data_IF_769711698296
#
_entry.id   IF_769711698296
#
_cell.length_a   1.000
_cell.length_b   1.000
_cell.length_c   1.000
_cell.angle_alpha   90.00
_cell.angle_beta   90.00
_cell.angle_gamma   90.00
#
_symmetry.space_group_name_H-M   'P 1'
#
loop_
_entity.id
_entity.type
_entity.pdbx_description
1 polymer ?
#
# COMPACT_ATOMS: atom_id res chain seq x y z
N UNK A 1 -21.36 18.22 -38.26
CA UNK A 1 -19.95 18.60 -37.72
C UNK A 1 -19.56 19.14 -36.37
N UNK A 2 -20.76 19.54 -35.81
CA UNK A 2 -20.73 20.45 -33.96
C UNK A 2 -20.72 18.85 -33.29
N UNK A 3 -20.40 17.79 -33.87
CA UNK A 3 -20.65 16.27 -32.22
C UNK A 3 -19.16 15.79 -33.30
N UNK A 4 -18.61 16.14 -33.84
CA UNK A 4 -17.15 16.24 -34.43
C UNK A 4 -16.30 17.19 -33.27
N UNK A 5 -16.44 18.32 -33.20
CA UNK A 5 -15.98 18.99 -32.92
C UNK A 5 -15.86 19.10 -31.32
N UNK A 6 -16.71 18.85 -30.55
CA UNK A 6 -16.88 18.57 -29.36
C UNK A 6 -15.86 17.38 -28.48
N UNK A 7 -15.08 16.46 -29.68
CA UNK A 7 -14.68 14.94 -29.21
C UNK A 7 -13.23 15.52 -29.76
N UNK A 8 -13.09 16.98 -29.65
CA UNK A 8 -11.36 17.59 -30.03
C UNK A 8 -11.02 18.20 -28.81
N UNK A 9 -11.60 18.70 -27.99
CA UNK A 9 -11.17 18.99 -26.21
C UNK A 9 -11.35 17.73 -25.56
N UNK A 10 -10.41 17.35 -25.91
CA UNK A 10 -9.28 16.59 -24.86
C UNK A 10 -9.06 17.43 -23.76
N UNK A 11 -9.72 17.23 -22.59
CA UNK A 11 -9.92 17.74 -21.56
C UNK A 11 -7.85 17.24 -20.89
N UNK A 12 -7.35 18.32 -20.60
CA UNK A 12 -5.54 17.60 -19.82
C UNK A 12 -6.23 16.29 -19.24
N UNK A 13 -5.44 15.14 -19.27
CA UNK A 13 -5.63 14.49 -18.25
C UNK A 13 -5.24 14.87 -16.77
N UNK A 14 -6.33 14.56 -15.60
CA UNK A 14 -6.37 14.68 -14.13
C UNK A 14 -4.47 13.96 -13.95
N UNK A 15 -4.43 14.61 -12.90
CA UNK A 15 -3.29 14.17 -11.67
C UNK A 15 -3.59 12.90 -11.36
N UNK A 16 -4.77 12.64 -10.73
CA UNK A 16 -5.50 11.14 -11.22
C UNK A 16 -5.31 9.86 -12.24
N UNK A 17 -5.61 10.45 -13.29
CA UNK A 17 -5.50 9.49 -14.83
C UNK A 17 -3.74 9.91 -15.15
N UNK A 18 -3.57 10.91 -15.04
CA UNK A 18 -1.66 10.60 -14.71
C UNK A 18 -0.74 9.29 -13.94
N UNK A 19 -1.10 9.58 -13.02
CA UNK A 19 -1.09 8.65 -11.38
C UNK A 19 -1.36 6.94 -11.82
N UNK A 20 -2.72 7.01 -12.10
CA UNK A 20 -2.94 5.95 -12.75
C UNK A 20 -2.66 5.20 -13.73
N UNK A 21 -2.31 5.79 -15.04
CA UNK A 21 -1.31 5.84 -16.20
C UNK A 21 -0.14 5.14 -15.77
N UNK A 22 0.50 5.56 -15.00
CA UNK A 22 2.09 5.40 -14.36
C UNK A 22 2.25 4.13 -13.68
N UNK A 23 0.93 3.95 -13.15
CA UNK A 23 0.52 2.87 -11.87
C UNK A 23 0.18 1.30 -12.81
N UNK A 24 -0.24 1.57 -13.91
CA UNK A 24 -0.59 0.66 -14.88
C UNK A 24 0.67 0.35 -15.67
N UNK A 25 1.91 1.42 -16.10
CA UNK A 25 2.77 0.96 -16.80
C UNK A 25 3.37 0.00 -15.80
N UNK A 26 3.86 0.56 -14.77
CA UNK A 26 4.61 0.11 -13.77
C UNK A 26 4.29 -1.73 -13.32
N UNK A 27 3.22 -1.68 -13.38
CA UNK A 27 2.21 -3.44 -13.28
C UNK A 27 2.76 -3.96 -14.58
N UNK A 28 2.42 -3.30 -15.84
CA UNK A 28 3.30 -4.19 -17.23
C UNK A 28 4.19 -4.28 -17.23
N UNK A 29 5.56 -3.32 -16.32
CA UNK A 29 6.78 -3.89 -16.61
C UNK A 29 7.34 -4.24 -15.87
N UNK A 30 6.81 -4.15 -14.74
CA UNK A 30 7.32 -5.92 -13.07
C UNK A 30 6.62 -6.73 -12.63
N UNK A 31 4.94 -6.87 -13.27
CA UNK A 31 4.87 -8.16 -13.14
C UNK A 31 4.19 -8.68 -13.65
N UNK A 32 4.23 -10.24 -14.06
CA UNK A 32 3.40 -11.13 -15.09
C UNK A 32 1.76 -11.46 -14.43
N UNK A 33 1.10 -10.74 -15.11
CA UNK A 33 -0.34 -10.74 -14.41
C UNK A 33 -1.21 -11.84 -15.99
N UNK A 34 -2.35 -12.16 -15.18
CA UNK A 34 -2.72 -13.17 -16.42
C UNK A 34 -3.57 -12.22 -17.81
N UNK A 35 -3.48 -12.78 -18.89
CA UNK A 35 -4.30 -12.49 -19.51
C UNK A 35 -5.75 -12.21 -19.23
N UNK A 36 -5.93 -12.46 -18.61
CA UNK A 36 -7.68 -12.86 -18.86
C UNK A 36 -8.04 -11.71 -17.51
N UNK A 37 -9.14 -10.64 -17.68
CA UNK A 37 -9.48 -10.14 -16.52
C UNK A 37 -10.89 -10.64 -16.54
N UNK A 38 -11.18 -10.07 -15.07
CA UNK A 38 -12.58 -10.53 -14.35
C UNK A 38 -13.06 -9.48 -13.30
N UNK A 39 -14.30 -9.23 -13.86
CA UNK A 39 -14.74 -8.09 -13.54
C UNK A 39 -15.64 -8.44 -11.81
N UNK A 40 -16.00 -9.85 -12.13
CA UNK A 40 -16.85 -10.06 -10.87
C UNK A 40 -16.01 -11.65 -10.69
N UNK A 41 -17.08 -11.71 -9.15
CA UNK A 41 -16.38 -13.30 -8.36
C UNK A 41 -17.21 -14.30 -9.64
N UNK A 42 -18.28 -14.22 -10.26
CA UNK A 42 -18.82 -15.24 -10.94
C UNK A 42 -18.21 -15.66 -12.18
N UNK A 43 -17.29 -14.66 -12.54
CA UNK A 43 -16.41 -15.14 -13.68
C UNK A 43 -15.32 -15.45 -13.27
N UNK A 44 -14.57 -15.11 -12.34
CA UNK A 44 -13.42 -16.02 -11.81
C UNK A 44 -13.66 -17.38 -11.57
N UNK A 45 -14.55 -17.83 -10.81
CA UNK A 45 -15.56 -18.99 -10.65
C UNK A 45 -15.82 -19.78 -11.48
N UNK A 46 -15.76 -19.39 -12.56
CA UNK A 46 -16.29 -19.94 -14.06
C UNK A 46 -14.83 -20.09 -15.12
N UNK A 47 -13.62 -19.16 -14.99
CA UNK A 47 -12.85 -19.00 -16.26
C UNK A 47 -11.34 -19.35 -15.38
N UNK A 48 -11.82 -19.72 -14.14
CA UNK A 48 -10.78 -19.90 -13.04
C UNK A 48 -9.41 -19.83 -13.60
N UNK A 49 -7.94 -19.40 -13.53
CA UNK A 49 -6.78 -19.82 -14.25
C UNK A 49 -6.31 -21.23 -13.19
N UNK A 50 -5.68 -21.99 -13.26
CA UNK A 50 -5.46 -23.13 -12.83
C UNK A 50 -3.85 -22.90 -12.62
N UNK A 51 -3.95 -22.81 -11.25
CA UNK A 51 -2.17 -22.65 -10.53
C UNK A 51 -2.02 -23.94 -9.89
N UNK A 52 -0.56 -23.89 -9.80
CA UNK A 52 -0.26 -25.26 -8.60
C UNK A 52 -0.43 -24.56 -7.02
N UNK A 53 -0.51 -23.31 -6.57
CA UNK A 53 -0.41 -23.11 -5.51
C UNK A 53 -1.15 -21.35 -5.59
N UNK A 54 -2.30 -20.96 -4.82
CA UNK A 54 -2.50 -19.66 -4.83
C UNK A 54 -2.00 -19.34 -3.48
N UNK A 55 -1.60 -17.74 -4.04
CA UNK A 55 -0.77 -16.99 -2.76
C UNK A 55 -1.60 -15.76 -2.84
N UNK A 56 -2.12 -15.17 -1.31
CA UNK A 56 -2.71 -13.95 -0.68
C UNK A 56 -1.15 -13.10 -0.47
N UNK A 57 -1.28 -11.95 -1.31
CA UNK A 57 0.28 -11.34 -0.50
C UNK A 57 -0.12 -10.34 0.51
N UNK A 58 0.76 -9.51 0.59
CA UNK A 58 0.29 -8.05 2.01
C UNK A 58 -0.86 -7.35 1.46
N UNK A 59 -0.48 -6.83 2.53
CA UNK A 59 -1.46 -5.42 2.44
C UNK A 59 -3.21 -5.79 3.32
N UNK A 60 -3.42 -4.96 3.26
CA UNK A 60 -4.88 -5.00 3.90
C UNK A 60 -6.15 -5.59 3.75
N UNK A 61 -5.71 -7.11 3.04
CA UNK A 61 -6.31 -7.75 2.07
C UNK A 61 -7.36 -8.74 3.17
N UNK A 62 -7.34 -8.59 3.96
CA UNK A 62 -8.51 -9.80 5.02
C UNK A 62 -8.90 -8.35 6.12
N UNK A 63 -8.75 -7.20 5.18
CA UNK A 63 -9.79 -6.21 6.40
C UNK A 63 -11.33 -6.50 6.20
N UNK A 64 -12.14 -6.57 7.51
CA UNK A 64 -13.59 -7.30 7.14
C UNK A 64 -13.91 -5.92 6.63
N UNK A 65 -13.93 -4.50 6.80
CA UNK A 65 -14.29 -3.16 6.44
C UNK A 65 -14.36 -3.32 4.78
N UNK A 66 -13.60 -3.82 4.59
CA UNK A 66 -13.04 -3.15 2.83
C UNK A 66 -13.85 -5.02 2.09
N UNK A 67 -13.05 -5.98 2.86
CA UNK A 67 -14.13 -7.51 1.97
C UNK A 67 -15.13 -8.08 2.32
N UNK A 68 -15.79 -7.40 3.51
CA UNK A 68 -17.00 -8.30 4.04
C UNK A 68 -17.24 -9.71 3.63
N UNK A 69 -18.00 -10.33 2.75
CA UNK A 69 -17.95 -11.65 2.48
C UNK A 69 -17.59 -12.01 1.22
N UNK A 70 -16.94 -10.88 0.65
CA UNK A 70 -15.96 -11.02 -0.77
C UNK A 70 -14.37 -12.36 -0.29
N UNK A 71 -14.86 -13.43 -0.98
CA UNK A 71 -13.34 -14.73 -0.80
C UNK A 71 -12.41 -14.00 -2.10
N UNK A 72 -12.69 -13.19 -2.71
CA UNK A 72 -11.59 -12.85 -4.23
C UNK A 72 -10.15 -12.84 -3.16
N UNK A 73 -10.10 -12.33 -2.08
CA UNK A 73 -8.57 -11.69 -1.75
C UNK A 73 -8.29 -13.17 -0.44
N UNK A 74 -9.17 -14.14 -0.54
CA UNK A 74 -8.98 -15.28 0.26
C UNK A 74 -8.81 -16.40 -0.68
N UNK A 75 -8.35 -16.04 -1.41
CA UNK A 75 -8.69 -17.16 -3.09
C UNK A 75 -9.44 -18.17 -3.17
N UNK A 76 -10.72 -17.65 -2.64
CA UNK A 76 -12.07 -18.75 -2.64
C UNK A 76 -12.16 -19.50 -3.90
N UNK A 77 -11.60 -19.15 -5.08
CA UNK A 77 -11.85 -19.43 -6.40
C UNK A 77 -10.71 -20.45 -6.55
N UNK A 78 -10.07 -20.78 -5.67
CA UNK A 78 -8.64 -21.65 -6.03
C UNK A 78 -9.59 -23.32 -5.60
N UNK A 79 -9.35 -24.05 -6.34
CA UNK A 79 -9.73 -25.71 -6.85
C UNK A 79 -9.63 -26.53 -5.23
N UNK A 80 -10.82 -27.36 -5.28
CA UNK A 80 -10.27 -28.18 -3.95
C UNK A 80 -9.28 -29.22 -4.49
N UNK A 81 -7.78 -29.34 -3.30
CA UNK A 81 -6.77 -29.71 -3.78
C UNK A 81 -5.43 -28.77 -3.93
N UNK A 82 -5.91 -27.90 -3.97
CA UNK A 82 -4.82 -26.79 -4.65
C UNK A 82 -4.25 -25.69 -3.38
N UNK A 83 -2.89 -25.95 -2.88
CA UNK A 83 -2.88 -25.39 -1.99
C UNK A 83 -2.78 -23.74 -1.88
N UNK A 84 -3.33 -23.26 -0.48
CA UNK A 84 -3.54 -21.54 -0.44
C UNK A 84 -2.79 -21.16 0.42
N UNK A 85 -1.96 -20.19 0.20
CA UNK A 85 -1.08 -20.10 1.40
C UNK A 85 -1.58 -18.78 1.37
N UNK A 86 -1.00 -17.78 2.39
CA UNK A 86 -0.44 -16.24 2.67
C UNK A 86 0.95 -15.87 3.09
N UNK A 87 1.49 -14.67 2.33
CA UNK A 87 2.58 -13.83 2.78
C UNK A 87 2.34 -12.34 3.10
N UNK A 88 2.68 -12.37 4.41
CA UNK A 88 2.41 -11.14 5.30
C UNK A 88 0.97 -10.48 5.41
N UNK A 89 -0.19 -11.03 4.86
CA UNK A 89 -1.58 -10.94 4.47
C UNK A 89 -1.97 -9.82 6.21
N UNK A 90 -2.71 -8.36 5.72
CA UNK A 90 -3.00 -7.98 7.01
C UNK A 90 -4.82 -7.85 7.04
N UNK A 91 -5.10 -7.56 8.12
CA UNK A 91 -6.54 -7.12 8.30
C UNK A 91 -6.72 -5.81 9.04
N UNK A 92 -5.41 -5.07 9.46
CA UNK A 92 -5.64 -4.32 10.15
C UNK A 92 -6.83 -3.80 11.05
N UNK A 93 -7.17 -4.64 11.78
CA UNK A 93 -8.37 -4.80 12.87
C UNK A 93 -7.68 -5.69 14.33
N UNK A 94 -7.94 -5.03 15.35
CA UNK A 94 -7.96 -5.73 16.25
C UNK A 94 -8.65 -6.93 16.46
N UNK A 95 -9.88 -7.13 16.15
CA UNK A 95 -10.96 -7.64 16.02
C UNK A 95 -11.18 -8.00 15.19
N UNK A 96 -12.14 -9.18 14.58
CA UNK A 96 -13.64 -9.25 13.78
C UNK A 96 -14.51 -9.46 14.32
N UNK A 97 -15.52 -8.64 13.48
CA UNK A 97 -16.48 -8.55 13.79
C UNK A 97 -17.90 -9.57 13.73
N UNK A 98 -18.35 -10.51 14.61
CA UNK A 98 -19.17 -11.25 14.78
C UNK A 98 -19.53 -11.93 13.65
N UNK A 99 -20.60 -11.48 13.24
CA UNK A 99 -20.73 -11.80 11.86
C UNK A 99 -19.64 -12.22 10.67
N UNK A 100 -18.36 -11.98 11.03
CA UNK A 100 -17.54 -12.63 10.12
C UNK A 100 -16.97 -13.56 10.58
N UNK A 101 -16.50 -13.88 12.05
CA UNK A 101 -15.65 -14.57 12.47
C UNK A 101 -16.00 -16.33 12.23
N UNK A 102 -17.30 -16.71 11.38
CA UNK A 102 -17.57 -18.25 10.98
C UNK A 102 -17.18 -18.25 9.38
N UNK A 103 -16.98 -17.06 8.60
CA UNK A 103 -17.01 -16.75 7.58
C UNK A 103 -14.85 -16.82 7.33
N UNK A 104 -14.86 -15.96 8.32
CA UNK A 104 -13.33 -15.99 8.40
C UNK A 104 -12.45 -17.92 9.04
N UNK A 105 -13.49 -18.38 9.85
CA UNK A 105 -13.03 -19.38 9.75
C UNK A 105 -13.04 -20.61 9.19
N UNK A 106 -14.01 -20.28 8.05
CA UNK A 106 -14.25 -21.55 7.02
C UNK A 106 -13.43 -21.43 5.85
N UNK A 107 -12.81 -19.69 5.73
CA UNK A 107 -11.97 -19.54 4.23
C UNK A 107 -10.75 -19.54 4.61
N UNK A 108 -10.30 -18.85 5.58
CA UNK A 108 -8.78 -19.18 6.13
C UNK A 108 -8.55 -20.72 6.87
N UNK A 109 -9.71 -21.75 7.05
CA UNK A 109 -9.56 -22.67 7.33
C UNK A 109 -8.91 -23.61 6.23
N UNK A 110 -9.24 -23.43 5.16
CA UNK A 110 -8.95 -23.96 3.72
C UNK A 110 -7.21 -23.32 3.24
N UNK A 111 -6.49 -22.75 4.67
CA UNK A 111 -5.34 -22.42 3.65
C UNK A 111 -4.15 -23.75 4.54
N UNK A 112 -3.52 -23.90 3.37
CA UNK A 112 -1.78 -25.05 3.93
C UNK A 112 -1.03 -24.09 4.63
N UNK A 113 -1.31 -22.74 4.55
CA UNK A 113 0.07 -22.35 5.80
C UNK A 113 -0.52 -20.13 5.50
N UNK A 114 -1.03 -20.11 6.98
CA UNK A 114 -1.08 -18.32 7.27
C UNK A 114 0.34 -17.82 7.60
N UNK A 115 0.99 -16.57 6.85
CA UNK A 115 1.68 -15.84 7.74
C UNK A 115 1.04 -14.28 7.55
N UNK A 116 0.97 -13.66 8.55
CA UNK A 116 0.54 -12.53 8.67
C UNK A 116 2.00 -11.24 8.81
N UNK A 117 1.65 -9.90 8.79
CA UNK A 117 2.71 -8.84 8.91
C UNK A 117 2.63 -7.86 10.24
N UNK A 118 1.19 -8.15 11.80
CA UNK A 118 0.79 -7.94 12.38
C UNK A 118 0.72 -8.93 13.77
N UNK A 119 1.48 -8.42 14.89
CA UNK A 119 1.67 -9.34 16.10
C UNK A 119 0.34 -9.65 16.37
N UNK A 120 -0.52 -8.46 16.54
CA UNK A 120 -1.38 -8.31 17.04
C UNK A 120 -2.67 -9.77 16.58
N UNK A 121 -2.36 -9.67 15.12
CA UNK A 121 -3.61 -10.86 14.37
C UNK A 121 -3.12 -12.32 14.47
N UNK A 122 -2.33 -12.38 15.36
CA UNK A 122 -1.99 -13.99 15.10
C UNK A 122 -2.69 -14.77 16.06
N UNK A 123 -2.52 -14.29 17.54
CA UNK A 123 -3.47 -14.68 18.73
C UNK A 123 -5.13 -14.85 17.74
N UNK A 124 -5.30 -13.99 17.11
CA UNK A 124 -6.68 -13.83 16.85
C UNK A 124 -6.98 -15.15 15.65
N UNK A 125 -6.42 -15.20 14.72
CA UNK A 125 -6.38 -15.95 13.54
C UNK A 125 -6.09 -17.36 14.01
N UNK A 126 -5.22 -17.56 14.84
CA UNK A 126 -4.87 -19.32 15.58
C UNK A 126 -6.34 -19.31 16.38
N UNK A 127 -6.94 -18.58 17.34
CA UNK A 127 -8.05 -19.24 17.77
C UNK A 127 -8.87 -19.20 17.13
N UNK A 128 -9.68 -18.21 16.01
CA UNK A 128 -10.24 -19.01 14.96
C UNK A 128 -10.39 -20.06 13.95
N UNK A 129 -8.94 -20.06 13.25
CA UNK A 129 -8.81 -21.31 12.47
C UNK A 129 -7.91 -22.61 13.02
N UNK A 130 -7.58 -22.89 14.36
CA UNK A 130 -6.83 -23.68 15.22
C UNK A 130 -5.42 -23.87 14.54
N UNK A 131 -4.80 -23.07 13.52
CA UNK A 131 -3.56 -23.44 12.93
C UNK A 131 -2.66 -22.21 13.72
N UNK A 132 -1.50 -22.95 13.58
CA UNK A 132 -0.09 -22.08 13.53
C UNK A 132 0.16 -20.82 12.71
N UNK A 133 0.16 -19.42 13.11
CA UNK A 133 -0.08 -18.40 12.24
C UNK A 133 1.32 -18.22 12.32
N UNK A 134 2.37 -17.78 11.46
CA UNK A 134 3.49 -17.42 11.34
C UNK A 134 3.14 -15.04 10.81
N UNK A 135 4.69 -14.96 12.00
CA UNK A 135 4.39 -13.67 11.82
C UNK A 135 5.73 -13.30 10.62
N UNK A 136 5.47 -12.81 9.61
CA UNK A 136 6.97 -12.03 8.82
C UNK A 136 7.20 -10.46 8.46
N UNK A 137 7.91 -10.35 8.03
CA UNK A 137 8.14 -9.05 7.55
C UNK A 137 6.70 -8.39 6.55
N UNK A 138 6.78 -7.22 6.29
CA UNK A 138 5.98 -6.95 4.92
C UNK A 138 7.31 -7.13 4.06
N UNK A 139 6.48 -7.70 2.73
CA UNK A 139 7.42 -7.74 1.60
C UNK A 139 8.38 -6.98 1.25
N UNK A 140 7.84 -5.51 1.17
CA UNK A 140 8.84 -4.44 0.81
C UNK A 140 9.78 -4.12 1.58
N UNK A 141 10.13 -5.14 2.60
CA UNK A 141 11.52 -5.20 2.82
C UNK A 141 12.27 -6.51 2.77
N UNK A 142 11.70 -7.34 1.88
CA UNK A 142 13.04 -8.74 1.61
C UNK A 142 13.96 -7.58 0.47
N UNK A 143 13.90 -6.68 -0.12
CA UNK A 143 14.99 -5.96 -0.49
C UNK A 143 15.20 -4.52 0.01
N UNK A 144 17.02 -4.71 0.02
CA UNK A 144 17.54 -3.87 0.70
C UNK A 144 16.98 -2.60 -0.41
N UNK A 145 17.62 -0.85 0.13
CA UNK A 145 17.52 0.20 -0.85
C UNK A 145 18.52 -0.28 -2.00
N UNK A 146 19.62 -0.75 -1.61
CA UNK A 146 20.26 -0.60 -2.94
C UNK A 146 20.01 -1.82 -4.04
N UNK A 147 19.15 -2.87 -3.71
CA UNK A 147 18.45 -4.01 -4.31
C UNK A 147 17.32 -2.96 -5.25
N UNK A 148 16.55 -2.15 -4.22
CA UNK A 148 15.66 -1.31 -5.05
C UNK A 148 16.09 -0.43 -5.83
N UNK A 149 16.98 0.45 -5.38
CA UNK A 149 17.81 0.89 -6.56
C UNK A 149 17.75 0.42 -7.81
N UNK A 150 19.22 -0.18 -7.91
CA UNK A 150 19.57 -1.07 -8.87
C UNK A 150 17.82 -1.63 -9.23
N UNK A 151 16.86 -2.54 -9.02
CA UNK A 151 16.21 -3.09 -9.29
C UNK A 151 15.19 -2.00 -10.82
N UNK A 152 15.11 -0.94 -10.04
CA UNK A 152 14.39 -0.14 -10.99
C UNK A 152 15.01 1.03 -11.69
N UNK A 153 16.42 0.76 -12.00
CA UNK A 153 17.31 1.74 -12.51
C UNK A 153 17.11 3.50 -11.91
N UNK A 154 16.88 3.31 -10.32
CA UNK A 154 17.05 4.63 -10.19
C UNK A 154 18.40 5.19 -9.53
N UNK A 155 18.79 6.03 -9.53
CA UNK A 155 19.59 7.34 -9.54
C UNK A 155 19.09 8.98 -9.44
N UNK A 156 19.75 9.51 -7.94
CA UNK A 156 19.21 10.90 -7.66
C UNK A 156 20.28 10.98 -6.59
N UNK A 157 20.78 11.87 -6.62
CA UNK A 157 21.59 12.53 -5.40
C UNK A 157 21.29 13.87 -4.83
N UNK A 158 19.66 14.02 -5.56
CA UNK A 158 19.15 15.50 -4.50
C UNK A 158 18.49 14.79 -3.05
N UNK A 159 18.65 15.53 -2.51
CA UNK A 159 18.59 15.38 -1.12
C UNK A 159 16.67 16.19 -0.69
N UNK A 160 15.98 15.35 -0.49
CA UNK A 160 14.20 15.44 0.47
C UNK A 160 13.96 15.53 1.57
N UNK A 161 13.08 16.61 2.02
CA UNK A 161 12.50 16.39 2.91
C UNK A 161 11.29 15.97 2.61
N UNK A 162 10.58 14.54 2.74
CA UNK A 162 9.61 13.84 2.26
C UNK A 162 8.45 14.08 3.26
N UNK A 163 7.17 14.65 3.16
CA UNK A 163 6.16 14.64 3.70
C UNK A 163 4.84 14.08 2.81
N UNK A 164 4.26 12.63 3.86
CA UNK A 164 3.48 11.55 3.27
C UNK A 164 2.63 11.45 3.86
N UNK A 165 1.29 12.41 4.14
CA UNK A 165 0.57 11.83 5.10
C UNK A 165 -0.52 11.38 4.67
N UNK A 166 -1.33 10.36 4.96
CA UNK A 166 -2.98 10.07 4.59
C UNK A 166 -3.71 10.30 5.49
N UNK A 167 -4.87 11.00 5.62
CA UNK A 167 -5.90 11.72 6.12
C UNK A 167 -6.87 10.89 6.17
N UNK A 168 -7.54 9.42 5.32
CA UNK A 168 -8.30 8.68 5.63
C UNK A 168 -9.04 7.85 6.28
N UNK A 169 -7.83 7.80 7.69
CA UNK A 169 -8.25 7.11 8.42
C UNK A 169 -8.82 7.93 9.80
N UNK A 170 -8.02 8.86 9.81
CA UNK A 170 -7.88 10.19 10.55
C UNK A 170 -7.07 11.11 9.95
N UNK A 171 -7.45 12.90 10.43
CA UNK A 171 -7.24 13.69 10.14
C UNK A 171 -6.33 14.31 10.99
N UNK A 172 -4.62 14.20 10.65
CA UNK A 172 -3.99 14.85 11.67
C UNK A 172 -3.33 16.54 11.47
N UNK A 173 -4.37 17.21 10.51
CA UNK A 173 -4.00 18.48 9.99
C UNK A 173 -5.10 19.05 11.42
N UNK A 174 -4.21 20.19 11.38
CA UNK A 174 -3.39 20.96 11.14
C UNK A 174 -1.99 20.81 12.10
N UNK A 175 -2.41 20.13 13.18
CA UNK A 175 -1.19 19.76 14.29
C UNK A 175 0.06 19.37 13.46
N UNK A 176 0.23 18.75 12.59
CA UNK A 176 1.32 18.08 11.97
C UNK A 176 2.21 18.89 11.06
N UNK A 177 1.67 20.11 10.84
CA UNK A 177 2.43 21.25 9.89
C UNK A 177 3.46 21.96 10.96
N UNK A 178 3.36 21.95 12.12
CA UNK A 178 4.17 22.42 13.14
C UNK A 178 5.58 21.23 13.10
N UNK A 179 4.82 19.84 13.25
CA UNK A 179 6.24 19.17 13.32
C UNK A 179 6.41 19.37 11.73
N UNK A 180 6.27 19.13 11.37
CA UNK A 180 6.96 19.41 9.59
C UNK A 180 8.22 20.47 10.07
N UNK A 181 8.17 22.00 10.21
CA UNK A 181 8.18 22.78 9.92
C UNK A 181 9.54 22.81 11.36
N UNK A 182 9.75 22.27 12.54
CA UNK A 182 10.44 22.01 13.47
C UNK A 182 11.22 20.83 12.51
N UNK A 183 10.72 19.28 12.29
CA UNK A 183 11.79 18.73 11.48
C UNK A 183 12.40 19.60 10.03
N UNK A 184 12.12 20.11 9.18
CA UNK A 184 12.57 20.88 8.36
C UNK A 184 13.40 21.56 8.73
N UNK A 185 13.53 22.00 9.39
CA UNK A 185 14.23 23.48 10.20
C UNK A 185 16.23 22.79 10.54
N UNK A 186 15.74 21.40 11.11
CA UNK A 186 16.52 20.83 11.85
C UNK A 186 17.39 19.30 10.96
N UNK A 187 16.54 19.14 9.85
CA UNK A 187 17.31 18.93 8.27
C UNK A 187 17.31 18.96 7.35
N UNK A 188 16.21 19.74 6.66
CA UNK A 188 16.51 20.51 6.01
C UNK A 188 16.16 19.97 4.46
N UNK A 189 16.79 20.32 3.23
CA UNK A 189 16.12 20.26 1.95
C UNK A 189 15.05 20.32 1.13
N UNK A 190 14.90 19.83 -0.14
CA UNK A 190 13.99 20.14 -0.78
C UNK A 190 12.49 19.83 -0.13
N UNK A 191 11.50 20.44 -0.03
CA UNK A 191 10.34 19.75 0.50
C UNK A 191 9.48 18.78 -0.65
N UNK A 192 9.25 17.94 -0.21
CA UNK A 192 8.34 17.09 -1.33
C UNK A 192 7.31 16.46 -1.08
N UNK A 193 5.65 16.86 -1.06
CA UNK A 193 4.35 16.55 -0.44
C UNK A 193 4.23 15.75 -1.43
N UNK A 194 3.93 14.19 -0.82
CA UNK A 194 3.50 13.47 -1.81
C UNK A 194 1.87 13.01 -1.44
N UNK A 195 0.96 13.71 -2.58
CA UNK A 195 -0.74 13.83 -2.27
C UNK A 195 -1.18 14.03 -0.83
N UNK A 196 -0.55 15.43 -0.83
CA UNK A 196 -1.02 15.84 0.21
C UNK A 196 -1.42 17.61 0.79
N UNK A 197 -1.48 17.44 1.58
CA UNK A 197 -1.69 19.42 1.95
C UNK A 197 -0.48 19.90 2.51
N UNK A 198 0.02 21.29 2.19
CA UNK A 198 0.52 22.58 2.19
C UNK A 198 -0.28 23.85 2.95
N UNK A 199 0.90 24.09 4.25
CA UNK A 199 0.05 25.66 4.63
C UNK A 199 1.29 26.64 4.03
N UNK A 200 1.05 27.90 5.01
CA UNK A 200 2.09 28.97 4.18
C UNK A 200 3.56 28.50 4.44
N UNK A 201 4.07 27.91 5.44
CA UNK A 201 5.57 27.65 5.76
C UNK A 201 6.02 26.84 4.62
N UNK A 202 5.45 25.94 4.45
CA UNK A 202 5.71 25.00 3.25
C UNK A 202 6.19 25.80 2.21
N UNK A 203 4.59 26.44 1.42
CA UNK A 203 4.55 27.37 0.17
C UNK A 203 6.05 28.56 0.68
N UNK A 204 6.18 28.89 1.53
CA UNK A 204 7.14 30.26 1.30
C UNK A 204 8.64 28.89 1.59
N UNK A 205 8.37 28.00 2.09
CA UNK A 205 10.23 27.00 1.50
C UNK A 205 9.84 26.55 0.23
N UNK A 206 9.22 27.06 -0.68
CA UNK A 206 9.11 25.71 -2.01
C UNK A 206 8.92 24.72 -2.00
N UNK A 207 7.83 24.49 -0.99
CA UNK A 207 7.22 23.14 -1.21
C UNK A 207 7.29 22.30 -2.67
N UNK A 208 7.19 21.18 -3.26
CA UNK A 208 6.37 21.38 -4.46
C UNK A 208 5.88 19.59 -4.00
N UNK A 209 4.23 19.90 -4.38
CA UNK A 209 2.95 18.69 -4.34
C UNK A 209 3.70 18.00 -5.55
N UNK A 210 3.55 16.68 -5.30
CA UNK A 210 3.63 15.56 -6.01
C UNK A 210 2.57 14.60 -6.42
N UNK A 211 1.53 15.15 -7.00
CA UNK A 211 0.36 14.06 -7.04
C UNK A 211 0.14 13.13 -7.95
N UNK A 212 1.18 12.82 -8.67
CA UNK A 212 1.28 11.71 -9.87
C UNK A 212 2.52 11.36 -10.01
N UNK A 213 3.08 10.59 -8.43
CA UNK A 213 3.86 9.95 -8.52
C UNK A 213 3.76 8.51 -8.49
N UNK A 214 4.28 7.58 -9.12
CA UNK A 214 4.68 6.27 -9.58
C UNK A 214 5.12 5.51 -8.22
N UNK A 215 5.06 4.58 -8.15
CA UNK A 215 5.84 3.28 -7.41
C UNK A 215 7.58 3.82 -7.64
N UNK A 216 8.03 3.78 -8.39
CA UNK A 216 9.25 4.48 -9.18
C UNK A 216 9.72 4.91 -8.22
N UNK A 217 8.52 6.59 -8.88
CA UNK A 217 9.05 8.22 -8.35
C UNK A 217 8.87 8.23 -6.45
N UNK A 218 8.18 7.44 -5.74
CA UNK A 218 8.12 7.10 -4.41
C UNK A 218 8.92 6.44 -3.71
N UNK A 219 10.06 5.19 -4.72
CA UNK A 219 11.38 4.76 -4.01
C UNK A 219 12.28 5.32 -3.83
N UNK A 220 12.80 6.40 -5.46
CA UNK A 220 13.55 7.45 -5.62
C UNK A 220 13.56 8.38 -4.87
N UNK A 221 12.25 9.13 -4.16
CA UNK A 221 12.07 10.25 -2.93
C UNK A 221 12.50 9.59 -1.70
N UNK A 222 12.07 8.24 -1.24
CA UNK A 222 12.47 7.73 -0.13
C UNK A 222 13.91 7.37 0.36
N UNK A 223 14.03 7.00 -1.37
CA UNK A 223 15.52 6.73 -1.22
C UNK A 223 16.51 7.73 -0.89
N UNK A 224 16.54 8.89 -1.66
CA UNK A 224 16.89 10.10 -1.43
C UNK A 224 16.47 11.06 -0.28
N UNK A 225 16.09 10.45 0.65
CA UNK A 225 15.20 11.63 1.70
C UNK A 225 16.08 11.95 2.78
N UNK A 226 16.17 12.94 3.35
CA UNK A 226 17.05 13.44 4.42
C UNK A 226 16.59 13.28 5.60
N UNK A 227 14.99 13.39 5.26
CA UNK A 227 13.62 12.91 6.62
C UNK A 227 12.77 12.96 6.04
N UNK A 228 11.96 12.14 6.90
CA UNK A 228 10.31 11.72 6.16
C UNK A 228 9.46 12.06 7.50
N UNK A 229 8.34 12.85 7.24
CA UNK A 229 7.47 12.61 7.88
C UNK A 229 5.97 11.86 7.67
N UNK A 230 5.70 10.92 8.26
CA UNK A 230 4.21 10.27 7.46
C UNK A 230 3.16 9.86 8.11
N UNK A 231 2.27 9.47 8.17
CA UNK A 231 1.19 9.17 8.48
C UNK A 231 1.02 7.37 7.70
N UNK A 232 1.59 7.09 7.10
CA UNK A 232 1.46 6.14 6.11
C UNK A 232 2.21 4.82 6.43
N UNK A 233 1.90 3.50 6.84
CA UNK A 233 2.78 2.44 7.05
C UNK A 233 3.74 2.31 6.25
N UNK A 234 3.56 1.85 4.75
CA UNK A 234 4.31 1.96 3.90
C UNK A 234 5.78 3.11 3.55
N UNK A 235 4.89 4.10 3.96
CA UNK A 235 5.86 5.85 4.17
C UNK A 235 6.93 5.02 5.57
N UNK A 236 6.67 4.61 6.35
CA UNK A 236 7.55 4.09 7.75
C UNK A 236 8.47 3.27 7.35
N UNK A 237 7.68 2.19 6.94
CA UNK A 237 8.56 0.66 6.94
C UNK A 237 9.66 1.48 5.55
N UNK A 238 9.50 2.03 4.33
CA UNK A 238 10.75 2.29 3.56
C UNK A 238 11.43 2.88 4.20
N UNK A 239 11.21 3.89 5.14
CA UNK A 239 11.96 4.92 5.94
C UNK A 239 12.99 4.27 6.88
N UNK A 240 12.32 3.31 7.78
CA UNK A 240 12.88 2.20 8.42
C UNK A 240 14.09 1.28 7.31
N UNK A 241 13.43 0.51 6.24
CA UNK A 241 14.30 0.16 5.72
C UNK A 241 15.81 0.51 4.50
N UNK A 242 15.72 1.59 4.08
CA UNK A 242 16.16 2.82 3.99
C UNK A 242 17.33 3.38 4.84
N UNK A 243 17.37 3.69 6.00
CA UNK A 243 17.85 3.81 7.17
C UNK A 243 17.63 5.40 7.21
N UNK A 244 16.43 5.75 6.65
CA UNK A 244 16.27 7.34 6.87
C UNK A 244 15.75 7.83 8.04
N UNK A 245 15.76 8.81 8.48
CA UNK A 245 15.54 9.52 9.45
C UNK A 245 13.75 9.74 9.59
N UNK A 246 12.60 9.47 10.73
CA UNK A 246 11.45 9.99 9.92
C UNK A 246 10.66 10.27 11.32
N UNK A 247 9.44 10.60 11.25
CA UNK A 247 8.66 10.92 12.26
C UNK A 247 7.34 9.97 11.86
N UNK A 248 6.91 9.06 12.60
CA UNK A 248 5.93 8.00 11.89
C UNK A 248 4.90 8.83 13.12
N UNK A 249 3.30 9.40 11.96
CA UNK A 249 2.19 10.23 12.94
C UNK A 249 1.22 8.97 12.86
N UNK A 250 0.65 8.75 14.44
CA UNK A 250 -0.34 7.55 14.23
C UNK A 250 -1.46 8.14 14.95
N UNK A 251 -2.73 7.25 15.14
CA UNK A 251 -3.71 7.64 15.88
C UNK A 251 -3.40 6.73 17.35
N UNK A 252 -4.00 7.36 18.14
CA UNK A 252 -3.55 6.71 19.75
C UNK A 252 -4.59 5.92 19.82
N UNK A 253 -5.65 5.84 19.20
CA UNK A 253 -7.09 4.74 19.25
C UNK A 253 -6.61 3.59 18.58
N UNK A 254 -5.73 3.67 17.84
CA UNK A 254 -5.27 1.83 16.68
C UNK A 254 -4.34 1.51 17.55
N UNK A 255 -3.48 2.14 19.03
CA UNK A 255 -2.27 1.72 19.46
C UNK A 255 -2.87 0.06 19.89
#
# INVERSE_FOLDING_TARGET
IDAIKRRLCASKPSDEDIRRGKFLQFISDHLKISKDSYGNRYQIDKQMPLYDVYLTGSDQVWNPSYIGYDTTFMCGFARNGNPRISFAASMAVAEIPEQFVEYYRTELGKYSSISVREQTTIGLLSKITGKAISLVCDPTMLLTKEQWLKQLNVSDSSKYFIVYVLDYTYNPYPQIFEIIKNCHHRYGGKIIVLNGKIDQYMKKNGATVVNTASPVDFIRYFANASFVVTSSFHGTIFSLNFKVPFISVVDDRIG
#
